data_IF_705535463692
#
_entry.id   IF_705535463692
#
_cell.length_a   1.000
_cell.length_b   1.000
_cell.length_c   1.000
_cell.angle_alpha   90.00
_cell.angle_beta   90.00
_cell.angle_gamma   90.00
#
_symmetry.space_group_name_H-M   'P 1'
#
loop_
_entity.id
_entity.type
_entity.pdbx_description
1 polymer ?
#
# COMPACT_ATOMS: atom_id res chain seq x y z
N UNK A 1 -6.52 7.22 24.00
CA UNK A 1 -6.75 5.97 23.56
C UNK A 1 -6.74 6.46 22.11
N UNK A 2 -5.36 5.87 21.12
CA UNK A 2 -5.17 6.26 19.86
C UNK A 2 -6.79 5.76 19.63
N UNK A 3 -7.24 6.49 18.02
CA UNK A 3 -8.61 5.99 17.53
C UNK A 3 -8.42 5.01 16.39
N UNK A 4 -8.87 3.81 16.79
CA UNK A 4 -8.81 2.86 16.22
C UNK A 4 -9.38 2.90 14.82
N UNK A 5 -8.35 2.98 13.61
CA UNK A 5 -9.45 3.19 12.14
C UNK A 5 -9.66 1.58 11.58
N UNK A 6 -11.11 2.04 11.02
CA UNK A 6 -11.61 0.75 9.90
C UNK A 6 -11.56 0.83 9.01
N UNK A 7 -11.37 0.22 8.03
CA UNK A 7 -11.00 0.21 7.35
C UNK A 7 -11.83 -0.46 6.26
N UNK A 8 -12.79 -0.83 5.03
CA UNK A 8 -13.15 -1.94 4.25
C UNK A 8 -12.10 -2.51 3.67
N UNK A 9 -11.19 -2.14 3.18
CA UNK A 9 -10.11 -2.42 2.50
C UNK A 9 -8.55 -2.21 2.94
N UNK A 10 -7.71 -2.75 3.71
CA UNK A 10 -6.36 -2.47 3.95
C UNK A 10 -5.85 -3.32 3.58
N UNK A 11 -4.47 -2.28 2.88
CA UNK A 11 -3.24 -3.32 2.22
C UNK A 11 -2.38 -2.50 2.61
N UNK A 12 -1.12 -3.82 3.10
CA UNK A 12 0.47 -3.92 3.93
C UNK A 12 1.26 -3.85 2.55
N UNK A 13 2.01 -2.52 2.72
CA UNK A 13 3.51 -2.24 1.48
C UNK A 13 2.99 -1.70 0.35
N UNK A 14 3.77 -0.62 0.07
CA UNK A 14 3.98 0.50 -1.30
C UNK A 14 4.61 -0.11 -2.10
N UNK A 15 4.96 -1.58 -2.49
CA UNK A 15 5.40 -1.75 -3.66
C UNK A 15 4.59 -1.57 -5.09
N UNK A 16 4.88 -2.08 -6.10
CA UNK A 16 4.32 -2.05 -7.39
C UNK A 16 3.25 -3.30 -7.37
N UNK A 17 2.84 -4.32 -5.99
CA UNK A 17 1.56 -5.15 -5.56
C UNK A 17 0.53 -4.38 -4.63
N UNK A 18 1.00 -3.84 -3.91
CA UNK A 18 0.50 -2.23 -3.10
C UNK A 18 -0.56 -2.16 -3.87
N UNK A 19 0.32 -0.78 -4.76
CA UNK A 19 0.25 0.31 -5.28
C UNK A 19 -0.98 0.32 -6.63
N UNK A 20 -0.87 -1.06 -7.30
CA UNK A 20 -1.79 -1.84 -8.31
C UNK A 20 -3.05 -2.20 -7.59
N UNK A 21 -3.22 -3.17 -6.23
CA UNK A 21 -4.32 -2.97 -5.60
C UNK A 21 -5.24 -2.47 -4.84
N UNK A 22 -4.09 -1.18 -4.44
CA UNK A 22 -4.91 0.17 -4.18
C UNK A 22 -5.64 0.58 -5.57
N UNK A 23 -4.77 0.99 -6.48
CA UNK A 23 -5.89 1.29 -7.90
C UNK A 23 -6.95 0.83 -7.94
N UNK A 24 -6.97 -0.98 -7.97
CA UNK A 24 -7.94 -1.35 -8.29
C UNK A 24 -9.08 -1.48 -7.25
N UNK A 25 -8.68 -1.68 -6.08
CA UNK A 25 -10.08 -1.65 -5.03
C UNK A 25 -10.41 -0.30 -4.80
N UNK A 26 -9.46 0.96 -5.12
CA UNK A 26 -10.17 2.11 -5.27
C UNK A 26 -11.67 2.03 -6.54
N UNK A 27 -10.82 1.77 -7.31
CA UNK A 27 -11.85 1.45 -8.83
C UNK A 27 -13.30 0.97 -8.48
N UNK A 28 -13.27 -0.28 -7.60
CA UNK A 28 -14.06 -0.92 -7.30
C UNK A 28 -14.97 -0.66 -5.74
N UNK A 29 -14.92 1.09 -5.51
CA UNK A 29 -15.37 1.40 -4.10
C UNK A 29 -15.00 1.00 -2.69
N UNK A 30 -13.87 0.47 -3.06
CA UNK A 30 -14.03 -0.03 -1.60
C UNK A 30 -13.11 1.09 -0.69
N UNK A 31 -12.86 1.96 -1.05
CA UNK A 31 -12.00 2.98 -0.31
C UNK A 31 -10.64 2.24 0.44
N UNK A 32 -10.01 1.98 -0.11
CA UNK A 32 -8.90 1.68 0.54
C UNK A 32 -8.03 2.58 1.13
N UNK A 33 -7.18 1.70 2.03
CA UNK A 33 -5.97 2.33 3.37
C UNK A 33 -5.14 1.43 2.80
N UNK A 34 -4.04 2.03 2.35
CA UNK A 34 -2.76 1.37 2.35
C UNK A 34 -1.82 1.85 3.25
N UNK A 35 -1.00 0.97 3.62
CA UNK A 35 -0.01 1.16 5.10
C UNK A 35 1.52 1.02 4.04
N UNK A 36 2.65 2.21 4.24
CA UNK A 36 3.39 2.18 3.34
C UNK A 36 4.98 1.22 3.56
N UNK A 37 4.53 0.40 5.21
CA UNK A 37 6.10 0.32 5.65
C UNK A 37 6.78 1.19 5.52
N UNK A 38 8.12 0.25 6.53
CA UNK A 38 9.35 1.54 6.53
C UNK A 38 10.20 1.70 4.92
N UNK A 39 9.94 0.83 4.10
CA UNK A 39 10.57 1.70 2.85
C UNK A 39 9.02 1.81 1.89
N UNK A 40 8.95 3.14 1.49
CA UNK A 40 8.21 3.56 1.10
C UNK A 40 8.30 3.08 -0.44
N UNK A 41 7.73 2.90 -1.36
CA UNK A 41 8.16 2.46 -2.80
C UNK A 41 9.08 0.68 -2.99
N UNK A 42 8.81 0.26 -1.46
CA UNK A 42 9.98 -0.89 -2.00
C UNK A 42 10.75 -0.97 -2.49
N UNK A 43 11.32 -2.11 -2.97
CA UNK A 43 12.83 -2.58 -3.38
C UNK A 43 13.12 -1.52 -4.80
N UNK A 44 12.06 -1.48 -5.22
CA UNK A 44 12.19 -0.24 -7.08
C UNK A 44 13.12 0.71 -6.11
N UNK A 45 13.04 1.42 -5.26
CA UNK A 45 13.94 2.42 -4.54
C UNK A 45 15.11 2.13 -4.61
N UNK A 46 15.84 1.27 -4.21
CA UNK A 46 17.29 0.76 -4.56
C UNK A 46 17.75 0.42 -5.81
N UNK A 47 16.96 0.40 -6.94
CA UNK A 47 17.60 0.53 -8.25
C UNK A 47 17.87 1.73 -9.05
N UNK A 48 18.42 1.45 -9.85
CA UNK A 48 18.90 3.13 -10.83
C UNK A 48 17.98 2.90 -11.59
N UNK A 49 18.25 1.75 -12.53
CA UNK A 49 17.21 1.93 -14.14
C UNK A 49 16.56 0.62 -13.72
N UNK A 50 15.28 0.51 -14.89
CA UNK A 50 14.53 -0.62 -15.03
C UNK A 50 13.89 -0.67 -16.26
N UNK A 51 14.34 -1.43 -17.11
CA UNK A 51 14.28 -1.43 -18.34
C UNK A 51 13.43 -2.51 -19.22
N UNK A 52 12.57 -3.66 -17.78
CA UNK A 52 12.09 -4.45 -18.33
C UNK A 52 10.80 -3.92 -17.49
N UNK A 53 10.29 -2.29 -17.27
CA UNK A 53 8.71 -2.52 -17.13
C UNK A 53 7.93 -2.16 -18.43
N UNK A 54 6.75 -3.09 -18.66
CA UNK A 54 5.78 -2.68 -19.93
C UNK A 54 5.38 -1.57 -20.10
N UNK A 55 5.24 -0.83 -21.07
CA UNK A 55 4.71 0.43 -21.41
C UNK A 55 6.06 1.46 -21.20
N UNK A 56 7.30 1.43 -20.95
CA UNK A 56 8.21 2.80 -20.47
C UNK A 56 9.67 1.64 -21.73
N UNK A 57 9.47 2.07 -22.84
CA UNK A 57 10.32 1.89 -24.52
C UNK A 57 11.47 2.48 -23.90
N UNK A 58 11.52 3.49 -23.12
CA UNK A 58 12.70 4.06 -23.27
C UNK A 58 13.68 3.34 -21.99
N UNK A 59 13.41 2.94 -20.82
CA UNK A 59 13.34 2.56 -19.43
C UNK A 59 13.04 3.71 -19.17
N UNK A 60 13.09 3.47 -17.26
CA UNK A 60 12.55 4.34 -16.35
C UNK A 60 13.68 4.23 -15.08
N UNK A 61 13.56 5.65 -14.09
CA UNK A 61 14.26 5.01 -12.97
C UNK A 61 13.01 4.04 -12.24
N UNK A 62 13.84 3.75 -11.26
CA UNK A 62 12.46 2.63 -10.26
C UNK A 62 12.84 3.93 -9.52
N UNK A 63 12.89 4.72 -8.46
CA UNK A 63 11.85 6.09 -7.73
C UNK A 63 10.74 6.65 -8.56
N UNK A 64 11.31 7.10 -9.92
CA UNK A 64 10.31 7.76 -10.69
C UNK A 64 8.83 6.44 -10.92
N UNK A 65 9.46 5.37 -11.15
CA UNK A 65 8.11 4.56 -11.29
C UNK A 65 6.80 4.58 -10.28
N UNK A 66 7.54 4.21 -9.11
CA UNK A 66 7.14 3.91 -7.79
C UNK A 66 6.27 5.66 -7.27
N UNK A 67 7.03 6.82 -7.85
CA UNK A 67 5.89 7.86 -7.45
C UNK A 67 4.82 8.07 -8.35
N UNK A 68 4.84 7.61 -9.88
CA UNK A 68 3.69 7.41 -10.54
C UNK A 68 2.89 6.23 -10.28
N UNK A 69 3.48 5.19 -9.16
CA UNK A 69 2.13 4.58 -8.87
C UNK A 69 1.41 4.78 -7.82
N UNK A 70 1.97 6.05 -6.86
CA UNK A 70 1.38 6.08 -5.58
C UNK A 70 0.71 7.69 -6.13
N UNK A 71 1.32 8.13 -7.11
CA UNK A 71 -0.07 9.14 -7.24
C UNK A 71 -0.96 8.72 -8.10
N UNK A 72 -0.82 7.81 -8.68
CA UNK A 72 -2.23 6.85 -9.52
C UNK A 72 -2.92 6.36 -8.36
N UNK A 73 -2.44 6.07 -7.15
CA UNK A 73 -3.43 5.17 -6.28
C UNK A 73 -3.83 6.31 -5.60
N UNK A 74 -3.31 7.35 -5.17
CA UNK A 74 -3.98 8.80 -4.62
C UNK A 74 -5.17 9.58 -5.17
N UNK A 75 -4.92 9.65 -7.15
CA UNK A 75 -5.97 9.83 -8.24
C UNK A 75 -7.39 9.16 -7.86
N UNK A 76 -7.15 8.38 -7.61
CA UNK A 76 -8.75 7.84 -7.14
C UNK A 76 -8.70 6.95 -5.74
N UNK A 77 -8.48 8.15 -4.84
CA UNK A 77 -8.79 8.55 -3.45
C UNK A 77 -8.44 7.28 -2.39
N UNK A 78 -7.55 6.42 -2.53
CA UNK A 78 -6.62 5.98 -1.62
C UNK A 78 -5.95 6.76 -0.68
N UNK A 79 -6.08 6.18 0.09
CA UNK A 79 -5.55 6.83 1.37
C UNK A 79 -4.10 6.05 1.69
N UNK A 80 -3.29 6.82 1.62
CA UNK A 80 -1.95 6.29 2.04
C UNK A 80 -1.04 6.74 3.32
N UNK A 81 -1.41 5.77 4.80
CA UNK A 81 -0.53 6.13 5.78
C UNK A 81 0.57 5.73 6.24
N UNK A 82 1.67 6.41 6.59
CA UNK A 82 3.24 6.13 6.76
C UNK A 82 2.46 5.58 8.42
N UNK A 83 2.76 4.51 8.45
CA UNK A 83 2.96 3.13 9.16
C UNK A 83 3.66 1.65 8.79
N UNK A 84 4.18 1.01 10.15
CA UNK A 84 4.73 0.03 10.36
C UNK A 84 4.17 -1.20 10.65
N UNK A 85 2.72 -2.09 10.42
CA UNK A 85 2.52 -3.12 11.07
C UNK A 85 3.63 -4.23 11.24
N UNK A 86 3.61 -4.12 13.13
CA UNK A 86 4.24 -4.74 13.77
C UNK A 86 3.60 -6.44 14.45
N UNK A 87 2.29 -6.30 14.40
CA UNK A 87 0.99 -7.29 14.81
C UNK A 87 0.18 -7.52 14.52
N UNK A 88 -0.39 -8.86 14.31
CA UNK A 88 -1.78 -9.27 13.23
C UNK A 88 -2.22 -10.30 13.74
N UNK A 89 -3.85 -10.29 14.37
CA UNK A 89 -4.63 -10.87 14.97
C UNK A 89 -5.46 -11.29 14.01
N UNK A 90 -5.50 -12.04 12.69
CA UNK A 90 -6.30 -12.56 11.94
C UNK A 90 -7.25 -13.09 11.75
N UNK A 91 -7.38 -13.49 12.84
CA UNK A 91 -8.68 -14.64 13.93
C UNK A 91 -10.07 -13.40 14.62
N UNK A 92 -9.60 -12.68 14.65
CA UNK A 92 -10.48 -11.32 15.16
C UNK A 92 -11.41 -11.16 13.91
N UNK A 93 -12.87 -10.56 14.27
CA UNK A 93 -13.74 -10.41 13.34
C UNK A 93 -14.48 -9.19 13.87
N UNK A 94 -13.70 -7.85 12.94
CA UNK A 94 -12.92 -6.87 11.71
C UNK A 94 -11.68 -7.67 12.11
N UNK A 95 -10.89 -8.04 11.46
CA UNK A 95 -9.27 -8.48 11.85
C UNK A 95 -8.72 -7.11 12.33
N UNK A 96 -7.26 -7.12 13.01
CA UNK A 96 -7.12 -6.16 13.78
C UNK A 96 -5.79 -6.05 13.82
N UNK A 97 -4.81 -5.26 13.38
CA UNK A 97 -3.90 -4.60 12.94
C UNK A 97 -3.41 -3.35 13.62
N UNK A 98 -1.83 -4.07 14.02
CA UNK A 98 -1.51 -2.74 15.15
C UNK A 98 -0.19 -2.29 14.90
N UNK A 99 0.21 -0.87 13.99
CA UNK A 99 1.26 -0.69 14.03
C UNK A 99 2.11 0.34 14.87
N UNK A 100 2.74 1.12 14.61
CA UNK A 100 3.93 1.54 15.57
C UNK A 100 3.37 2.88 15.46
N UNK A 101 2.08 3.49 14.63
CA UNK A 101 1.69 4.76 14.70
C UNK A 101 -0.30 4.84 15.37
N UNK A 102 -0.59 3.53 15.20
CA UNK A 102 -1.93 3.57 14.77
C UNK A 102 -2.32 1.86 15.14
N UNK A 103 -3.70 1.77 15.49
CA UNK A 103 -4.36 0.66 15.64
C UNK A 103 -5.52 0.44 14.22
N UNK A 104 -5.57 -0.52 13.96
CA UNK A 104 -6.36 -0.64 12.57
C UNK A 104 -7.38 -2.00 12.52
N UNK A 105 -8.27 -1.71 11.67
CA UNK A 105 -9.44 -2.74 11.89
C UNK A 105 -9.69 -3.15 10.56
N UNK A 106 -9.99 -3.96 9.82
CA UNK A 106 -10.50 -3.87 8.36
C UNK A 106 -11.60 -5.60 8.37
N UNK A 107 -12.14 -5.49 7.23
CA UNK A 107 -13.12 -6.55 6.67
C UNK A 107 -12.41 -7.00 5.72
N UNK A 108 -11.79 -7.17 4.84
CA UNK A 108 -10.58 -7.50 4.13
C UNK A 108 -8.80 -6.94 3.95
N UNK A 109 -8.35 -8.07 3.83
CA UNK A 109 -6.85 -7.62 4.19
C UNK A 109 -6.01 -7.87 2.80
N UNK A 110 -5.06 -7.33 2.53
CA UNK A 110 -4.16 -7.59 1.19
C UNK A 110 -2.87 -7.37 1.69
N UNK A 111 -2.05 -8.86 1.55
CA UNK A 111 -0.61 -8.07 1.96
C UNK A 111 0.28 -8.60 1.15
N UNK A 112 1.64 -7.35 0.97
CA UNK A 112 2.03 -7.17 -0.55
C UNK A 112 3.26 -6.75 0.28
N UNK A 113 3.72 -6.79 0.95
CA UNK A 113 5.20 -6.18 2.53
C UNK A 113 6.54 -6.51 1.53
N UNK A 114 6.31 -7.45 -0.23
CA UNK A 114 7.72 -7.79 -0.62
C UNK A 114 8.00 -6.86 -1.33
#
# INVERSE_FOLDING_TARGET
MSETKHCRLLILGSGPAGYTAAVYGARANLDPVLITGLEQGGQLMTTTEVDNWPGDVEGLQGPQLMERMRQHAERFNTEIVFDHIHTTALNEKPMRLVGDSGTYTCDALIIATG
#
